data_IF_727352370551
#
_entry.id   IF_727352370551
#
_cell.length_a   1.000
_cell.length_b   1.000
_cell.length_c   1.000
_cell.angle_alpha   90.00
_cell.angle_beta   90.00
_cell.angle_gamma   90.00
#
_symmetry.space_group_name_H-M   'P 1'
#
loop_
_entity.id
_entity.type
_entity.pdbx_description
1 polymer ?
#
# COMPACT_ATOMS: atom_id res chain seq x y z
N UNK A 1 36.73 -13.52 -4.22
CA UNK A 1 37.48 -14.12 -3.30
C UNK A 1 36.72 -14.63 -2.25
N UNK A 2 36.50 -15.87 -2.06
CA UNK A 2 35.59 -16.37 -1.27
C UNK A 2 36.47 -16.26 0.24
N UNK A 3 35.55 -16.01 0.71
CA UNK A 3 35.88 -15.59 2.65
C UNK A 3 35.36 -16.33 3.31
N UNK A 4 36.05 -17.39 3.79
CA UNK A 4 34.76 -17.91 5.00
C UNK A 4 35.66 -18.05 6.51
N UNK A 5 34.57 -17.72 7.88
CA UNK A 5 35.12 -17.52 8.85
C UNK A 5 36.01 -16.29 9.10
N UNK A 6 36.07 -15.35 8.15
CA UNK A 6 36.71 -13.66 8.68
C UNK A 6 35.48 -13.12 9.19
N UNK A 7 36.20 -12.38 10.43
CA UNK A 7 35.21 -11.00 11.07
C UNK A 7 35.91 -10.00 11.62
N UNK A 8 35.48 -9.09 11.60
CA UNK A 8 34.67 -8.07 9.99
C UNK A 8 34.97 -8.80 8.70
N UNK A 9 34.24 -8.81 7.73
CA UNK A 9 34.72 -8.50 6.07
C UNK A 9 34.49 -7.85 5.43
N UNK A 10 35.71 -6.70 4.94
CA UNK A 10 35.32 -5.34 4.83
C UNK A 10 34.61 -6.01 3.11
N UNK A 11 35.72 -6.24 2.23
CA UNK A 11 35.14 -6.24 0.98
C UNK A 11 35.16 -8.08 0.46
N UNK A 12 34.13 -9.04 0.04
CA UNK A 12 33.91 -9.89 -0.50
C UNK A 12 33.32 -10.20 -2.39
N UNK A 13 33.82 -11.22 -2.74
CA UNK A 13 32.63 -11.10 -3.83
C UNK A 13 31.52 -12.25 -3.25
N UNK A 14 32.40 -13.37 -2.81
CA UNK A 14 31.12 -14.64 -2.01
C UNK A 14 31.79 -14.69 -0.29
N UNK A 15 30.98 -14.81 0.41
CA UNK A 15 31.15 -14.93 1.73
C UNK A 15 29.69 -16.43 2.39
N UNK A 16 30.35 -17.46 3.35
CA UNK A 16 29.48 -17.91 3.85
C UNK A 16 29.82 -17.79 5.50
N UNK A 17 28.91 -18.10 6.55
CA UNK A 17 29.13 -18.35 8.00
C UNK A 17 29.82 -17.38 8.53
N UNK A 18 29.79 -15.98 8.13
CA UNK A 18 30.51 -14.80 9.35
C UNK A 18 29.30 -13.90 10.33
N UNK A 19 30.29 -12.96 10.97
CA UNK A 19 29.38 -12.09 11.79
C UNK A 19 29.51 -10.93 11.10
N UNK A 20 29.51 -10.41 9.94
CA UNK A 20 29.31 -8.71 9.61
C UNK A 20 30.32 -8.84 8.50
N UNK A 21 29.58 -8.37 7.18
CA UNK A 21 29.92 -7.94 6.21
C UNK A 21 29.65 -6.54 5.62
N UNK A 22 30.23 -5.47 5.00
CA UNK A 22 30.12 -4.17 4.76
C UNK A 22 29.97 -4.35 3.16
N UNK A 23 30.92 -5.07 2.40
CA UNK A 23 30.47 -4.82 0.65
C UNK A 23 30.85 -6.42 0.36
N UNK A 24 29.60 -7.17 0.19
CA UNK A 24 29.62 -8.35 -0.96
C UNK A 24 28.99 -8.54 -1.87
N UNK A 25 29.25 -9.17 -3.09
CA UNK A 25 28.29 -9.92 -3.73
C UNK A 25 27.31 -10.63 -3.46
N UNK A 26 27.77 -11.98 -3.07
CA UNK A 26 26.55 -13.18 -2.14
C UNK A 26 26.86 -13.63 -1.15
N UNK A 27 26.13 -13.63 -0.14
CA UNK A 27 26.41 -13.83 1.11
C UNK A 27 25.25 -14.69 1.38
N UNK A 28 25.69 -15.95 2.40
CA UNK A 28 24.61 -17.28 3.13
C UNK A 28 25.36 -17.14 4.33
N UNK A 29 24.25 -17.25 5.38
CA UNK A 29 23.76 -17.21 6.84
C UNK A 29 25.12 -15.85 7.21
N UNK A 30 24.45 -14.65 7.71
CA UNK A 30 24.77 -13.19 8.01
C UNK A 30 24.40 -13.07 9.15
N UNK A 31 24.94 -11.74 9.99
CA UNK A 31 24.43 -11.22 10.95
C UNK A 31 25.27 -9.98 11.24
N UNK A 32 25.39 -8.75 11.27
CA UNK A 32 24.68 -7.94 9.45
C UNK A 32 25.27 -8.38 8.35
N UNK A 33 24.58 -7.53 7.28
CA UNK A 33 25.02 -7.52 6.04
C UNK A 33 24.43 -5.97 5.80
N UNK A 34 26.00 -4.83 5.50
CA UNK A 34 25.96 -3.42 5.26
C UNK A 34 25.20 -3.46 3.29
N UNK A 35 25.92 -4.01 2.46
CA UNK A 35 25.81 -3.75 0.98
C UNK A 35 25.82 -5.32 0.53
N UNK A 36 25.07 -5.88 -0.26
CA UNK A 36 24.94 -6.86 -0.91
C UNK A 36 24.06 -7.30 -2.23
N UNK A 37 24.32 -7.87 -3.05
CA UNK A 37 23.50 -7.91 -4.35
C UNK A 37 22.55 -9.18 -4.26
N UNK A 38 22.97 -10.33 -3.68
CA UNK A 38 22.39 -11.76 -3.50
C UNK A 38 22.84 -12.10 -1.89
N UNK A 39 21.72 -12.05 -0.66
CA UNK A 39 22.08 -12.74 0.13
C UNK A 39 20.64 -13.81 0.53
N UNK A 40 21.01 -15.26 0.89
CA UNK A 40 20.24 -16.55 1.22
C UNK A 40 19.52 -15.89 2.63
N UNK A 41 20.06 -15.73 3.35
CA UNK A 41 19.52 -15.75 5.31
C UNK A 41 20.58 -14.34 5.62
N UNK A 42 20.02 -13.18 6.00
CA UNK A 42 20.89 -12.64 7.23
C UNK A 42 19.73 -11.79 8.36
N UNK A 43 20.73 -11.46 8.99
CA UNK A 43 19.83 -10.53 9.94
C UNK A 43 20.79 -9.73 10.96
N UNK A 44 20.74 -7.98 10.48
CA UNK A 44 20.05 -7.19 9.58
C UNK A 44 20.61 -7.41 8.33
N UNK A 45 19.77 -6.68 7.04
CA UNK A 45 20.48 -6.13 5.71
C UNK A 45 20.23 -4.85 5.71
N UNK A 46 21.14 -3.84 5.57
CA UNK A 46 21.14 -2.56 4.86
C UNK A 46 20.14 -2.60 3.28
N UNK A 47 21.43 -2.49 2.46
CA UNK A 47 20.69 -2.55 0.73
C UNK A 47 21.33 -3.83 0.51
N UNK A 48 20.07 -4.34 -0.52
CA UNK A 48 20.34 -6.05 -0.96
C UNK A 48 19.58 -5.68 -2.34
N UNK A 49 20.12 -6.14 -2.94
CA UNK A 49 18.85 -6.54 -4.71
C UNK A 49 17.99 -7.86 -4.54
N UNK A 50 18.81 -8.66 -4.15
CA UNK A 50 17.78 -10.27 -3.51
C UNK A 50 18.27 -10.38 -2.57
N UNK A 51 16.89 -11.24 -1.50
CA UNK A 51 17.21 -11.31 -0.47
C UNK A 51 15.93 -12.31 -0.33
N UNK A 52 16.52 -13.87 0.38
CA UNK A 52 15.44 -15.12 0.55
C UNK A 52 14.87 -15.17 1.59
N UNK A 53 15.42 -14.74 2.58
CA UNK A 53 15.24 -14.69 4.72
C UNK A 53 16.17 -13.39 4.91
N UNK A 54 15.08 -12.37 5.47
CA UNK A 54 15.81 -11.39 6.36
C UNK A 54 14.81 -10.85 7.35
N UNK A 55 15.74 -10.45 8.70
CA UNK A 55 14.64 -9.87 9.45
C UNK A 55 15.66 -8.75 10.39
N UNK A 56 15.47 -7.22 10.14
CA UNK A 56 14.72 -6.53 8.99
C UNK A 56 15.96 -6.61 7.43
N UNK A 57 15.04 -5.73 6.64
CA UNK A 57 15.58 -5.29 5.55
C UNK A 57 15.45 -3.36 5.03
N UNK A 58 16.63 -2.69 5.30
CA UNK A 58 16.27 -1.56 4.28
C UNK A 58 15.55 -1.61 3.35
N UNK A 59 16.84 -1.23 2.18
CA UNK A 59 16.50 -1.46 0.72
C UNK A 59 16.33 -2.25 0.11
N UNK A 60 15.28 -2.98 -0.78
CA UNK A 60 15.63 -4.08 -1.36
C UNK A 60 14.72 -3.78 -2.64
N UNK A 61 14.78 -4.66 -3.97
CA UNK A 61 14.44 -4.44 -5.14
C UNK A 61 13.59 -5.92 -5.27
N UNK A 62 14.23 -7.44 -4.59
CA UNK A 62 13.51 -7.91 -4.30
C UNK A 62 14.16 -9.32 -2.73
N UNK A 63 12.45 -9.66 -2.45
CA UNK A 63 12.64 -10.21 -0.83
C UNK A 63 11.73 -11.16 -1.14
N UNK A 64 11.76 -12.68 -0.54
CA UNK A 64 10.91 -13.96 -0.25
C UNK A 64 10.55 -13.84 1.04
N UNK A 65 10.74 -13.51 1.93
CA UNK A 65 10.57 -13.87 3.35
C UNK A 65 11.13 -12.88 4.16
N UNK A 66 10.74 -11.72 5.04
CA UNK A 66 10.95 -10.11 6.21
C UNK A 66 10.04 -10.28 6.75
N UNK A 67 10.14 -9.44 8.12
CA UNK A 67 9.36 -8.86 8.87
C UNK A 67 9.12 -7.84 8.91
N UNK A 68 9.87 -7.18 8.34
CA UNK A 68 9.66 -5.78 7.64
C UNK A 68 10.93 -5.11 6.46
N UNK A 69 10.30 -4.27 5.56
CA UNK A 69 11.47 -3.69 4.90
C UNK A 69 10.44 -1.86 4.84
N UNK A 70 11.48 -1.55 4.61
CA UNK A 70 11.72 0.04 4.67
C UNK A 70 11.34 0.22 3.30
N UNK A 71 12.19 0.14 2.07
CA UNK A 71 11.99 0.62 0.75
C UNK A 71 11.86 -0.49 -0.30
N UNK A 72 11.04 -1.10 -0.98
CA UNK A 72 10.63 -1.73 -2.01
C UNK A 72 10.11 -1.44 -3.47
N UNK A 73 10.77 -2.40 -4.37
CA UNK A 73 9.93 -1.86 -5.89
C UNK A 73 9.00 -2.72 -5.94
N UNK A 74 9.03 -4.66 -6.00
CA UNK A 74 7.88 -5.27 -6.33
C UNK A 74 7.84 -5.99 -5.70
N UNK A 75 6.89 -6.70 -4.60
CA UNK A 75 6.79 -7.99 -3.98
C UNK A 75 5.38 -8.43 -3.65
N UNK A 76 6.08 -10.02 -3.26
CA UNK A 76 4.71 -11.05 -3.87
C UNK A 76 3.83 -11.26 -2.12
N UNK A 77 4.58 -11.56 -0.83
CA UNK A 77 4.19 -11.81 -0.12
C UNK A 77 4.72 -11.04 1.56
N UNK A 78 4.39 -9.87 2.14
CA UNK A 78 5.22 -9.90 3.40
C UNK A 78 4.43 -9.05 4.07
N UNK A 79 4.81 -8.85 5.57
CA UNK A 79 4.75 -8.54 6.90
C UNK A 79 5.47 -7.22 6.93
N UNK A 80 4.88 -6.19 7.57
CA UNK A 80 4.67 -4.81 7.22
C UNK A 80 5.88 -4.39 6.31
N UNK A 81 5.26 -3.33 5.52
CA UNK A 81 5.91 -2.06 4.36
C UNK A 81 5.93 -0.84 4.67
N UNK A 82 6.55 -0.36 5.03
CA UNK A 82 6.50 1.19 4.66
C UNK A 82 6.43 1.77 3.30
N UNK A 83 7.78 1.90 2.99
CA UNK A 83 7.35 2.27 1.43
C UNK A 83 7.47 1.49 0.08
N UNK A 84 6.56 1.32 -0.50
CA UNK A 84 6.80 0.33 -1.71
C UNK A 84 6.12 0.73 -3.19
N UNK A 85 6.39 0.42 -4.18
CA UNK A 85 5.90 0.70 -5.80
C UNK A 85 4.62 0.05 -5.89
N UNK A 86 4.90 -1.55 -5.76
CA UNK A 86 4.20 -2.13 -5.67
C UNK A 86 4.00 -3.43 -5.18
N UNK A 87 3.25 -3.88 -4.08
CA UNK A 87 2.73 -5.15 -3.60
C UNK A 87 1.08 -6.44 -4.34
N UNK A 88 1.71 -7.76 -4.39
CA UNK A 88 0.59 -8.36 -4.52
C UNK A 88 0.27 -8.36 -3.08
N UNK A 89 0.93 -9.30 -1.90
CA UNK A 89 0.16 -9.52 -0.70
C UNK A 89 0.66 -8.65 0.53
N UNK A 90 0.17 -7.84 1.47
CA UNK A 90 1.08 -7.34 2.74
C UNK A 90 -0.30 -7.19 3.28
N UNK A 91 0.59 -7.58 4.51
CA UNK A 91 -0.28 -7.65 6.15
C UNK A 91 -0.46 -5.46 6.61
N UNK A 92 0.66 -4.91 6.07
CA UNK A 92 -0.01 -3.42 6.57
C UNK A 92 1.14 -2.82 5.41
N UNK A 93 0.61 -1.61 4.94
CA UNK A 93 1.59 -0.93 3.93
C UNK A 93 1.66 0.93 4.33
N UNK A 94 2.58 1.48 4.86
CA UNK A 94 2.15 2.81 5.14
C UNK A 94 1.91 3.72 3.64
N UNK A 95 2.78 3.46 2.85
CA UNK A 95 2.50 4.21 1.70
C UNK A 95 2.89 3.39 0.32
N UNK A 96 2.18 3.31 -0.84
CA UNK A 96 2.37 2.60 -1.93
C UNK A 96 2.00 3.28 -2.90
N UNK A 97 2.05 3.04 -4.26
CA UNK A 97 1.79 2.95 -5.38
C UNK A 97 0.35 2.37 -5.92
N UNK A 98 0.63 0.73 -5.45
CA UNK A 98 -0.28 0.20 -6.34
C UNK A 98 -0.21 -1.10 -5.02
N UNK A 99 -1.10 -1.91 -4.69
CA UNK A 99 -1.28 -3.18 -3.66
C UNK A 99 -2.71 -3.73 -4.22
N UNK A 100 -2.20 -4.93 -4.39
CA UNK A 100 -3.70 -6.53 -4.71
C UNK A 100 -4.13 -6.29 -3.62
N UNK A 101 -3.79 -7.74 -2.67
CA UNK A 101 -4.70 -7.08 -1.41
C UNK A 101 -3.48 -6.65 -0.22
N UNK A 102 -4.62 -5.82 0.43
CA UNK A 102 -3.38 -5.59 2.06
C UNK A 102 -4.70 -5.08 3.57
N UNK A 103 -3.84 -5.30 3.99
CA UNK A 103 -4.86 -4.83 5.99
C UNK A 103 -4.19 -4.70 6.88
N UNK A 104 -3.90 -3.07 6.92
CA UNK A 104 -4.66 -2.03 6.31
C UNK A 104 -3.12 -1.62 5.48
N UNK A 105 -3.98 -0.15 4.43
CA UNK A 105 -3.25 0.65 3.55
C UNK A 105 -3.29 2.16 4.38
N UNK A 106 -2.39 3.21 4.40
CA UNK A 106 -2.05 3.90 4.83
C UNK A 106 -2.51 5.41 3.72
N UNK A 107 -1.62 5.05 2.59
CA UNK A 107 -1.44 6.32 1.74
C UNK A 107 -1.59 5.03 0.24
N UNK A 108 -2.25 5.24 -0.73
CA UNK A 108 -1.99 5.00 -2.05
C UNK A 108 -2.78 5.42 -3.52
N UNK A 109 -1.85 5.40 -4.26
CA UNK A 109 -2.65 5.22 -5.32
C UNK A 109 -3.64 4.44 -5.98
N UNK A 110 -3.57 3.20 -5.53
CA UNK A 110 -4.31 2.32 -6.29
C UNK A 110 -4.73 1.09 -5.38
N UNK A 111 -6.16 0.63 -4.93
CA UNK A 111 -5.78 -0.68 -4.26
C UNK A 111 -6.79 -1.61 -4.71
N UNK A 112 -6.89 -2.97 -5.11
CA UNK A 112 -7.59 -3.84 -5.49
C UNK A 112 -8.46 -4.40 -4.33
N UNK A 113 -7.97 -4.97 -3.40
CA UNK A 113 -8.69 -5.39 -1.77
C UNK A 113 -8.03 -5.20 -0.87
N UNK A 114 -8.23 -4.04 -0.01
CA UNK A 114 -8.19 -4.22 1.71
C UNK A 114 -8.69 -3.43 2.15
N UNK A 115 -8.42 -4.00 3.71
CA UNK A 115 -9.48 -3.53 5.21
C UNK A 115 -8.61 -3.29 5.77
N UNK A 116 -8.11 -2.12 6.53
CA UNK A 116 -9.02 -0.93 5.57
C UNK A 116 -8.13 0.17 4.72
N UNK A 117 -8.37 1.41 3.95
CA UNK A 117 -7.86 2.20 3.43
C UNK A 117 -8.23 3.54 4.09
N UNK A 118 -6.84 4.30 4.36
CA UNK A 118 -7.16 5.42 4.94
C UNK A 118 -7.06 6.74 3.82
N UNK A 119 -6.44 6.65 3.23
CA UNK A 119 -6.41 7.52 1.95
C UNK A 119 -6.05 7.55 0.53
N UNK A 120 -6.89 7.37 -0.27
CA UNK A 120 -6.19 6.66 -1.90
C UNK A 120 -6.83 7.72 -2.99
N UNK A 121 -6.22 7.49 -3.92
CA UNK A 121 -7.27 7.93 -5.16
C UNK A 121 -8.26 7.13 -5.86
N UNK A 122 -7.97 5.50 -6.09
CA UNK A 122 -8.57 4.43 -6.24
C UNK A 122 -8.95 3.41 -5.71
N UNK A 123 -9.94 2.89 -5.43
CA UNK A 123 -10.02 1.64 -4.78
C UNK A 123 -11.62 0.49 -5.19
N UNK A 124 -11.09 -0.85 -5.89
CA UNK A 124 -12.18 -1.56 -6.34
C UNK A 124 -12.59 -2.13 -5.07
N UNK A 125 -12.17 -2.76 -4.38
CA UNK A 125 -13.13 -3.38 -2.69
C UNK A 125 -12.68 -3.20 -1.81
N UNK A 126 -13.38 -2.62 -0.54
CA UNK A 126 -12.51 -2.17 0.71
C UNK A 126 -14.07 -1.91 1.83
N UNK A 127 -12.78 -2.66 2.85
CA UNK A 127 -13.60 -2.71 4.27
C UNK A 127 -12.71 -1.80 5.48
N UNK A 128 -13.21 -0.29 5.95
CA UNK A 128 -13.57 0.65 5.17
C UNK A 128 -12.22 1.41 4.60
N UNK A 129 -13.27 2.44 3.75
CA UNK A 129 -12.51 3.70 3.06
C UNK A 129 -12.24 5.38 3.75
N UNK A 130 -11.60 5.73 4.33
CA UNK A 130 -12.04 7.20 4.84
C UNK A 130 -11.79 8.30 3.64
N UNK A 131 -10.73 8.44 2.87
CA UNK A 131 -10.79 9.18 2.05
C UNK A 131 -10.17 8.88 0.59
N UNK A 132 -11.32 9.10 -0.45
CA UNK A 132 -10.72 8.58 -1.80
C UNK A 132 -11.32 9.51 -3.04
N UNK A 133 -10.79 9.46 -4.23
CA UNK A 133 -11.22 10.02 -5.51
C UNK A 133 -12.06 8.88 -6.24
N UNK A 134 -12.15 7.54 -6.17
CA UNK A 134 -12.96 6.49 -6.75
C UNK A 134 -12.99 5.60 -5.89
N UNK A 135 -14.26 4.99 -5.80
CA UNK A 135 -14.42 3.63 -4.99
C UNK A 135 -15.33 2.76 -5.72
N UNK A 136 -15.19 1.58 -6.10
CA UNK A 136 -16.23 0.83 -6.84
C UNK A 136 -17.23 0.25 -6.01
N UNK A 137 -16.95 -0.46 -4.87
CA UNK A 137 -17.73 -1.12 -3.63
C UNK A 137 -16.86 -1.01 -2.13
N UNK A 138 -17.53 -0.62 -1.67
CA UNK A 138 -16.56 -0.46 -0.25
C UNK A 138 -17.99 -0.45 0.93
N UNK A 139 -17.55 -1.02 2.14
CA UNK A 139 -18.41 -0.77 3.01
C UNK A 139 -18.79 0.40 3.51
N UNK A 140 -17.76 1.11 3.91
CA UNK A 140 -18.26 2.62 4.10
C UNK A 140 -17.07 3.42 3.38
N UNK A 141 -17.79 4.53 3.19
CA UNK A 141 -17.24 5.54 3.05
C UNK A 141 -16.87 6.72 3.39
N UNK A 142 -16.41 7.75 3.88
CA UNK A 142 -16.37 8.84 4.77
C UNK A 142 -16.14 10.17 3.74
N UNK A 143 -15.27 10.15 3.01
CA UNK A 143 -15.09 11.40 1.87
C UNK A 143 -14.99 10.28 0.51
N UNK A 144 -15.68 11.10 -0.45
CA UNK A 144 -15.58 10.25 -1.99
C UNK A 144 -15.77 11.60 -2.49
N UNK A 145 -15.29 11.78 -3.69
CA UNK A 145 -15.66 12.26 -5.04
C UNK A 145 -16.74 11.34 -6.29
N UNK A 146 -16.76 10.01 -6.16
CA UNK A 146 -17.49 8.97 -7.01
C UNK A 146 -16.87 8.06 -6.28
N UNK A 147 -18.36 7.44 -6.21
CA UNK A 147 -18.60 5.67 -5.57
C UNK A 147 -19.44 5.02 -5.98
N UNK A 148 -19.78 3.68 -6.51
CA UNK A 148 -20.67 3.32 -6.96
C UNK A 148 -21.36 2.22 -6.36
N UNK A 149 -21.11 1.58 -5.32
CA UNK A 149 -21.93 0.80 -3.91
C UNK A 149 -21.30 1.00 -2.71
N UNK A 150 -21.75 1.56 -1.55
CA UNK A 150 -21.31 0.98 -0.63
C UNK A 150 -22.51 1.50 0.31
N UNK A 151 -22.27 1.45 1.80
CA UNK A 151 -23.10 1.41 2.64
C UNK A 151 -22.70 1.39 4.21
N UNK A 152 -22.55 2.58 4.98
CA UNK A 152 -22.72 4.01 4.43
C UNK A 152 -22.10 4.43 3.51
N UNK A 153 -22.25 5.64 3.08
CA UNK A 153 -21.25 6.99 2.76
C UNK A 153 -21.56 8.32 3.72
N UNK A 154 -20.89 8.79 3.88
CA UNK A 154 -21.05 9.96 4.88
C UNK A 154 -21.04 11.19 3.66
N UNK A 155 -19.88 11.48 2.99
CA UNK A 155 -20.01 12.83 2.21
C UNK A 155 -19.29 11.97 0.76
N UNK A 156 -20.19 12.51 -0.31
CA UNK A 156 -19.93 11.87 -1.84
C UNK A 156 -20.44 13.21 -2.69
N UNK A 157 -19.46 13.68 -4.08
CA UNK A 157 -20.27 13.92 -4.93
C UNK A 157 -21.24 13.21 -6.01
N UNK A 158 -20.81 11.98 -6.13
CA UNK A 158 -21.66 11.00 -7.12
C UNK A 158 -21.87 9.84 -6.32
N UNK A 159 -22.88 9.19 -5.82
CA UNK A 159 -22.92 7.81 -5.65
C UNK A 159 -24.70 6.59 -6.53
N UNK A 160 -23.59 6.08 -7.34
CA UNK A 160 -24.54 5.02 -7.82
C UNK A 160 -25.74 4.39 -6.58
N UNK A 161 -25.16 3.83 -6.11
CA UNK A 161 -25.98 2.90 -4.86
C UNK A 161 -25.16 2.93 -3.55
N UNK A 162 -26.40 3.44 -2.57
CA UNK A 162 -25.77 3.27 -1.20
C UNK A 162 -26.74 3.01 -0.23
N UNK A 163 -26.91 3.07 0.98
CA UNK A 163 -27.56 2.95 1.98
C UNK A 163 -27.29 2.59 3.46
N UNK A 164 -27.22 4.24 4.28
CA UNK A 164 -27.57 4.98 3.51
C UNK A 164 -26.39 6.05 3.15
N UNK A 165 -27.15 7.12 2.85
CA UNK A 165 -25.76 8.44 2.20
C UNK A 165 -26.30 9.42 3.23
N UNK A 166 -24.88 10.17 3.35
CA UNK A 166 -25.49 11.41 4.33
C UNK A 166 -25.26 12.67 3.48
N UNK A 167 -24.63 13.00 3.32
CA UNK A 167 -24.34 14.69 1.98
C UNK A 167 -24.07 14.27 0.64
N UNK A 168 -24.69 14.07 -0.23
CA UNK A 168 -24.36 14.51 -1.79
C UNK A 168 -24.91 15.11 -2.85
N UNK A 169 -24.13 15.28 -4.06
CA UNK A 169 -24.51 16.20 -4.80
C UNK A 169 -25.56 15.41 -6.09
N UNK A 170 -25.43 14.17 -6.13
CA UNK A 170 -25.76 13.25 -7.22
C UNK A 170 -26.04 11.49 -6.59
N UNK A 171 -27.15 11.03 -6.72
CA UNK A 171 -27.45 9.62 -6.80
C UNK A 171 -28.76 9.07 -7.62
N UNK A 172 -28.35 8.07 -7.76
CA UNK A 172 -29.37 7.11 -8.38
C UNK A 172 -30.59 6.57 -7.99
N UNK A 173 -29.45 5.37 -7.04
CA UNK A 173 -30.64 4.24 -6.02
C UNK A 173 -30.14 4.47 -4.51
N UNK A 174 -29.95 5.25 -4.19
CA UNK A 174 -29.50 5.47 -2.42
C UNK A 174 -30.50 6.15 -1.88
N UNK A 175 -30.89 5.41 -0.34
CA UNK A 175 -31.97 5.81 0.52
C UNK A 175 -31.11 4.78 2.44
N UNK A 176 -31.77 6.00 2.75
CA UNK A 176 -31.83 7.10 2.75
C UNK A 176 -30.66 8.53 2.22
N UNK A 177 -31.74 9.49 2.10
CA UNK A 177 -30.26 10.60 1.85
C UNK A 177 -30.45 11.79 3.00
N UNK A 178 -29.30 12.22 3.73
CA UNK A 178 -29.96 12.59 4.52
C UNK A 178 -29.82 14.48 4.19
N UNK A 179 -28.68 14.66 3.14
CA UNK A 179 -28.77 16.08 2.52
C UNK A 179 -28.81 15.97 0.86
N UNK A 180 -28.89 16.19 -0.24
CA UNK A 180 -28.52 16.58 -1.28
C UNK A 180 -28.74 18.12 -1.87
N UNK A 181 -27.80 18.33 -2.09
CA UNK A 181 -27.42 19.06 -2.65
C UNK A 181 -27.24 19.84 -4.45
N UNK A 182 -29.07 20.00 -4.77
CA UNK A 182 -28.96 20.70 -5.80
C UNK A 182 -28.07 21.74 -6.55
N UNK A 183 -27.28 21.85 -7.59
CA UNK A 183 -26.88 22.96 -8.09
C UNK A 183 -28.11 23.55 -8.78
N UNK A 184 -28.66 24.46 -8.43
CA UNK A 184 -29.36 25.35 -9.00
C UNK A 184 -29.20 26.34 -10.07
N UNK A 185 -29.33 25.75 -11.30
CA UNK A 185 -29.16 26.37 -12.70
C UNK A 185 -30.06 27.65 -12.72
N UNK A 186 -29.26 28.95 -11.86
CA UNK A 186 -29.53 29.83 -12.47
C UNK A 186 -30.45 30.66 -13.84
N UNK A 187 -31.88 29.56 -13.74
CA UNK A 187 -32.93 30.02 -15.18
C UNK A 187 -33.46 31.23 -14.62
N UNK A 188 -33.45 32.51 -15.15
CA UNK A 188 -33.80 33.90 -15.17
C UNK A 188 -35.20 33.59 -15.49
N UNK A 189 -35.78 33.44 -14.16
CA UNK A 189 -37.24 33.68 -14.40
C UNK A 189 -36.99 35.28 -14.86
N UNK A 190 -37.20 35.79 -15.99
CA UNK A 190 -38.48 37.11 -16.52
C UNK A 190 -39.18 36.11 -17.41
N UNK A 191 -40.87 36.07 -16.76
CA UNK A 191 -41.19 37.14 -16.43
C UNK A 191 -42.51 37.39 -17.45
N UNK A 192 -43.64 36.86 -17.41
CA UNK A 192 -44.75 37.09 -18.37
C UNK A 192 -45.21 38.30 -19.03
N UNK A 193 -45.38 38.51 -19.74
CA UNK A 193 -45.78 40.10 -20.38
C UNK A 193 -47.03 38.86 -21.96
#
# INVERSE_FOLDING_TARGET
>A
MMTKNSTPVEDCMMTEESTAVEDCMITEDFTPVEDCMETKNSTPVEDVMKIDKSTPVGDCMKTEDSTLVEDFMKTDEFIPIEDCMKTEDSTSVEDCMMTEDSTPVQDCIMTEDSTPVEDCMMTEDSTPVEDCMMTEDSTVVEDCMETKNSTPVEDVMKIDKSTPVGDCMKTEDSTPVVYFIETQHFAQRLGSA
#
